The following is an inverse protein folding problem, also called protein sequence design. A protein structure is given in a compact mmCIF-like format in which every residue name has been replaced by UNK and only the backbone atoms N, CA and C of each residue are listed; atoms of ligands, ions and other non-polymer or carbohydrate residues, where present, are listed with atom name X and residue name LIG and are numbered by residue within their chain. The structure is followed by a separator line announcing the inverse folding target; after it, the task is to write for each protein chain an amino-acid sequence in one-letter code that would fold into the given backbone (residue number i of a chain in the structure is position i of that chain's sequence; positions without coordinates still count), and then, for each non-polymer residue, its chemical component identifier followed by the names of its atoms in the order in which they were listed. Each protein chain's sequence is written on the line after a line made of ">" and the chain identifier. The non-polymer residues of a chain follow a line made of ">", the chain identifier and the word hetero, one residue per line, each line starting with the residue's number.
data_IF_037443350386
#
_entry.id   IF_037443350386
#
_cell.length_a   1.000
_cell.length_b   1.000
_cell.length_c   1.000
_cell.angle_alpha   90.00
_cell.angle_beta   90.00
_cell.angle_gamma   90.00
#
_symmetry.space_group_name_H-M   'P 1'
#
loop_
_entity.id
_entity.type
_entity.pdbx_description
1 polymer ?
#
# COMPACT_ATOMS: atom_id res chain seq x y z
N UNK A 1 -3.07 -25.99 12.98
CA UNK A 1 -3.87 -25.33 11.97
C UNK A 1 -4.71 -24.49 12.95
N UNK A 2 -4.52 -22.70 12.46
CA UNK A 2 -5.69 -22.02 13.42
C UNK A 2 -6.87 -22.57 13.25
N UNK A 3 -7.79 -22.31 13.99
CA UNK A 3 -9.10 -22.16 14.12
C UNK A 3 -9.84 -20.49 15.14
N UNK A 4 -10.68 -20.32 13.68
CA UNK A 4 -10.91 -18.84 13.98
C UNK A 4 -13.05 -19.48 14.61
N UNK A 5 -13.08 -18.47 15.58
CA UNK A 5 -14.67 -18.44 16.06
C UNK A 5 -15.38 -17.29 16.08
N UNK A 6 -16.55 -17.02 14.76
CA UNK A 6 -17.34 -16.00 14.98
C UNK A 6 -15.96 -15.39 14.38
N UNK A 7 -15.43 -15.15 13.32
CA UNK A 7 -14.56 -14.19 13.15
C UNK A 7 -15.04 -12.65 12.94
N UNK A 8 -16.68 -12.94 11.92
CA UNK A 8 -17.86 -11.63 11.62
C UNK A 8 -17.83 -10.82 12.72
N UNK A 9 -18.22 -11.19 13.90
CA UNK A 9 -18.06 -10.48 15.54
C UNK A 9 -16.45 -9.99 15.62
N UNK A 10 -15.29 -9.95 14.94
CA UNK A 10 -14.08 -9.47 15.57
C UNK A 10 -14.83 -8.05 15.16
N UNK A 11 -14.13 -6.75 16.09
CA UNK A 11 -14.04 -5.62 16.56
C UNK A 11 -12.85 -4.65 16.34
N UNK A 12 -12.41 -3.85 15.91
CA UNK A 12 -11.32 -3.17 16.12
C UNK A 12 -10.99 -2.93 17.45
N UNK A 13 -9.85 -3.32 18.32
CA UNK A 13 -9.15 -2.43 19.25
C UNK A 13 -8.79 -0.88 19.16
N UNK A 14 -8.06 -0.64 18.10
CA UNK A 14 -7.95 0.62 17.64
C UNK A 14 -8.87 1.45 17.62
N UNK A 15 -8.81 2.83 18.20
CA UNK A 15 -10.04 4.28 18.17
C UNK A 15 -9.85 4.60 16.77
N UNK A 16 -11.29 5.34 16.63
CA UNK A 16 -11.07 6.73 15.68
C UNK A 16 -10.87 7.88 16.70
N UNK A 17 -9.57 8.63 16.03
CA UNK A 17 -9.91 10.23 16.56
C UNK A 17 -10.68 10.92 16.10
N UNK A 18 -11.02 11.88 16.69
CA UNK A 18 -11.93 13.12 16.45
C UNK A 18 -11.81 13.71 15.42
N UNK A 19 -10.55 13.90 15.40
CA UNK A 19 -10.21 14.92 14.33
C UNK A 19 -9.22 14.39 13.22
N UNK A 20 -9.65 12.65 13.00
CA UNK A 20 -8.46 12.09 12.36
C UNK A 20 -8.85 12.67 10.49
N UNK A 21 -9.96 13.11 9.95
CA UNK A 21 -10.61 13.33 8.82
C UNK A 21 -9.70 14.96 8.89
N UNK A 22 -10.06 15.62 9.34
CA UNK A 22 -9.20 16.68 9.62
C UNK A 22 -7.57 16.76 9.57
N UNK A 23 -7.23 16.19 10.18
CA UNK A 23 -5.59 15.75 10.58
C UNK A 23 -5.71 15.26 8.41
N UNK A 24 -6.17 14.31 8.26
CA UNK A 24 -5.36 14.00 6.51
C UNK A 24 -5.94 14.65 5.61
N UNK A 25 -6.77 15.43 5.79
CA UNK A 25 -7.34 16.58 4.57
C UNK A 25 -5.84 17.66 4.69
N UNK A 26 -5.92 17.93 6.16
CA UNK A 26 -4.50 19.20 6.12
C UNK A 26 -3.38 18.71 5.53
N UNK A 27 -2.56 17.39 5.63
CA UNK A 27 -2.01 16.74 5.08
C UNK A 27 -1.47 16.71 3.81
N UNK A 28 -2.79 16.04 3.28
CA UNK A 28 -3.16 15.96 2.24
C UNK A 28 -3.02 17.51 0.79
N UNK A 29 -3.57 18.24 1.86
CA UNK A 29 -3.58 19.78 0.95
C UNK A 29 -2.16 20.61 1.15
N UNK A 30 -1.61 20.26 2.16
CA UNK A 30 -0.14 20.16 2.29
C UNK A 30 1.12 20.00 1.50
N UNK A 31 0.87 18.56 1.38
CA UNK A 31 1.25 17.47 -0.52
C UNK A 31 1.20 18.42 -1.36
N UNK A 32 -0.39 18.24 -1.59
CA UNK A 32 -0.50 19.30 -2.79
C UNK A 32 0.31 20.22 -3.21
N UNK A 33 0.28 21.31 -2.56
CA UNK A 33 0.99 22.45 -2.67
C UNK A 33 2.62 22.02 -3.53
N UNK A 34 3.07 21.16 -2.94
CA UNK A 34 4.28 20.44 -3.34
C UNK A 34 4.48 20.42 -5.42
N UNK A 35 5.19 21.12 -6.25
CA UNK A 35 5.00 21.22 -7.93
C UNK A 35 5.64 19.64 -7.71
N UNK A 36 4.49 18.62 -9.00
CA UNK A 36 4.76 17.72 -9.15
C UNK A 36 6.05 17.49 -10.35
N UNK A 37 7.30 17.28 -9.57
CA UNK A 37 8.59 16.79 -10.43
C UNK A 37 8.51 15.76 -11.49
N UNK A 38 8.69 15.27 -12.01
CA UNK A 38 9.12 13.70 -12.48
C UNK A 38 10.30 13.47 -13.49
N UNK A 39 10.75 12.26 -13.72
CA UNK A 39 11.66 12.26 -14.73
C UNK A 39 10.97 10.50 -15.10
N UNK A 40 11.10 10.23 -16.73
CA UNK A 40 10.81 8.75 -16.97
C UNK A 40 11.38 8.44 -17.82
N UNK A 41 12.44 7.33 -17.27
CA UNK A 41 13.68 6.86 -18.31
C UNK A 41 13.62 5.67 -18.69
N UNK A 42 13.48 5.60 -20.20
CA UNK A 42 13.11 4.20 -20.39
C UNK A 42 13.75 3.23 -20.16
N UNK A 43 13.77 1.87 -19.84
CA UNK A 43 14.06 0.54 -19.22
C UNK A 43 13.85 -0.16 -20.42
N UNK A 44 14.27 -0.30 -21.80
CA UNK A 44 14.19 -1.75 -22.34
C UNK A 44 14.77 -2.83 -21.80
N UNK A 45 15.15 -3.11 -21.31
CA UNK A 45 15.78 -4.48 -20.65
C UNK A 45 14.71 -4.89 -19.89
N UNK A 46 13.86 -4.31 -19.40
CA UNK A 46 12.52 -5.34 -19.01
C UNK A 46 11.16 -5.21 -19.52
N UNK A 47 11.26 -4.59 -20.81
CA UNK A 47 10.58 -4.57 -21.60
C UNK A 47 9.93 -5.69 -22.01
N UNK A 48 8.75 -5.94 -23.30
CA UNK A 48 8.58 -7.03 -23.53
C UNK A 48 7.79 -7.04 -25.25
N UNK A 49 7.65 -7.88 -25.91
CA UNK A 49 6.66 -7.10 -27.38
C UNK A 49 5.23 -7.03 -27.30
N UNK A 50 4.94 -6.52 -25.93
CA UNK A 50 3.74 -6.29 -26.00
C UNK A 50 3.51 -4.71 -24.85
N UNK A 51 4.97 -5.00 -24.12
CA UNK A 51 4.19 -3.96 -23.28
C UNK A 51 5.99 -2.96 -23.00
N UNK A 52 6.28 -1.84 -22.61
CA UNK A 52 7.20 -1.01 -22.45
C UNK A 52 7.57 -1.11 -20.98
N UNK A 53 8.63 -0.72 -20.63
CA UNK A 53 9.13 -0.21 -18.99
C UNK A 53 9.77 1.30 -18.95
N UNK A 54 9.56 1.37 -17.78
CA UNK A 54 10.14 2.91 -17.57
C UNK A 54 10.78 2.86 -16.35
N UNK A 55 11.89 3.55 -15.47
CA UNK A 55 12.10 3.99 -14.28
C UNK A 55 11.61 5.68 -14.05
N UNK A 56 10.80 5.53 -13.12
CA UNK A 56 10.51 6.68 -12.62
C UNK A 56 11.17 7.34 -11.39
N UNK A 57 11.35 8.41 -11.29
CA UNK A 57 11.75 9.19 -10.27
C UNK A 57 10.42 10.29 -9.92
N UNK A 58 9.68 10.55 -8.67
CA UNK A 58 9.22 11.22 -8.61
C UNK A 58 9.01 12.24 -7.43
N UNK A 59 8.64 13.66 -7.31
CA UNK A 59 8.64 14.53 -6.40
C UNK A 59 7.34 14.59 -5.63
N UNK A 60 7.63 13.84 -4.17
CA UNK A 60 6.12 14.08 -3.62
C UNK A 60 5.54 14.70 -2.62
N UNK A 61 5.95 14.51 -1.46
CA UNK A 61 5.11 15.48 -0.78
C UNK A 61 5.90 16.91 -0.01
N UNK A 62 7.04 17.33 -0.71
CA UNK A 62 7.94 18.31 -0.24
C UNK A 62 9.01 18.22 -1.41
N UNK A 63 9.48 19.37 -1.99
CA UNK A 63 10.77 19.79 -2.36
C UNK A 63 11.83 18.97 -1.86
N UNK A 64 12.60 18.30 -2.50
CA UNK A 64 13.23 17.24 -2.89
C UNK A 64 13.34 15.77 -1.98
N UNK A 65 12.42 16.02 -1.78
CA UNK A 65 11.49 14.30 -1.50
C UNK A 65 11.32 13.34 -2.93
N UNK A 66 12.12 13.02 -3.02
CA UNK A 66 11.34 11.77 -4.05
C UNK A 66 11.39 10.19 -3.96
N UNK A 67 10.39 9.37 -4.69
CA UNK A 67 10.73 7.94 -4.90
C UNK A 67 10.38 7.54 -6.07
N UNK A 68 11.29 6.10 -6.45
CA UNK A 68 11.49 5.89 -7.56
C UNK A 68 10.30 4.46 -7.48
N UNK A 69 9.96 4.13 -9.16
CA UNK A 69 9.41 3.13 -9.31
C UNK A 69 9.66 3.00 -10.97
N UNK A 70 8.91 1.42 -10.90
CA UNK A 70 8.85 1.05 -12.52
C UNK A 70 7.44 0.88 -13.11
N UNK A 71 7.27 2.17 -14.18
CA UNK A 71 6.12 2.20 -14.55
C UNK A 71 6.02 1.24 -15.73
N UNK A 72 5.32 0.17 -16.20
CA UNK A 72 5.14 -0.56 -16.96
C UNK A 72 3.89 -0.42 -18.00
N UNK A 73 3.60 -0.57 -19.25
CA UNK A 73 2.18 0.42 -20.07
C UNK A 73 2.45 -0.32 -21.56
N UNK A 74 1.15 -0.60 -21.89
CA UNK A 74 1.11 -1.29 -23.18
C UNK A 74 1.80 -0.98 -24.53
N UNK A 75 2.60 -0.94 -25.14
CA UNK A 75 2.68 -0.18 -26.77
C UNK A 75 1.83 -0.22 -27.22
N UNK A 76 1.14 -0.91 -27.78
CA UNK A 76 -0.48 -0.39 -28.51
C UNK A 76 -0.67 0.70 -27.98
N UNK A 77 -1.17 1.57 -28.91
CA UNK A 77 -1.83 3.03 -29.22
C UNK A 77 -3.18 2.47 -28.14
N UNK A 78 -3.42 3.59 -27.07
CA UNK A 78 -5.10 3.48 -26.33
C UNK A 78 -5.22 4.09 -25.41
N UNK A 79 -6.05 3.86 -24.41
CA UNK A 79 -6.32 4.74 -23.36
C UNK A 79 -6.51 3.03 -22.06
N UNK A 80 -5.95 3.10 -20.96
CA UNK A 80 -5.88 2.40 -20.32
C UNK A 80 -6.26 2.68 -18.66
N UNK A 81 -6.61 2.00 -17.96
CA UNK A 81 -6.81 2.57 -16.62
C UNK A 81 -5.45 1.84 -15.62
N UNK A 82 -5.03 2.69 -14.71
CA UNK A 82 -4.11 2.49 -14.27
C UNK A 82 -4.11 1.62 -12.91
N UNK A 83 -2.83 1.18 -12.44
CA UNK A 83 -2.82 0.72 -11.14
C UNK A 83 -1.45 0.94 -10.32
N UNK A 84 -1.67 1.17 -9.33
CA UNK A 84 -0.72 1.83 -8.31
C UNK A 84 -0.23 0.34 -7.26
N UNK A 85 1.06 -0.10 -7.46
CA UNK A 85 1.24 -0.98 -6.37
C UNK A 85 2.67 -0.76 -5.61
N UNK A 86 1.96 -0.51 -4.60
CA UNK A 86 2.88 0.24 -3.33
C UNK A 86 4.14 -1.21 -2.82
N UNK A 87 4.84 -0.95 -2.13
CA UNK A 87 5.50 -1.62 -1.95
C UNK A 87 5.39 -2.82 -0.37
N UNK A 88 5.71 -4.04 -0.13
CA UNK A 88 5.47 -4.98 0.82
C UNK A 88 6.58 -3.98 1.60
N UNK A 89 6.87 -4.61 3.34
CA UNK A 89 7.97 -4.25 4.12
C UNK A 89 9.16 -4.06 3.80
N UNK A 90 10.27 -3.68 4.31
CA UNK A 90 11.36 -3.30 4.18
C UNK A 90 11.88 -2.27 3.47
N UNK A 91 13.69 -2.03 3.79
CA UNK A 91 14.02 -1.42 3.12
C UNK A 91 14.77 -1.94 1.82
N UNK A 92 14.32 -1.48 0.49
CA UNK A 92 14.95 -2.25 -0.23
C UNK A 92 14.08 -1.62 -1.51
N UNK A 93 14.80 -1.72 -2.33
CA UNK A 93 14.52 -1.26 -3.95
C UNK A 93 13.67 -2.38 -4.92
N UNK A 94 13.01 -2.16 -6.50
CA UNK A 94 12.37 -2.84 -6.75
C UNK A 94 13.60 -4.12 -7.86
N UNK A 95 13.57 -5.22 -7.34
CA UNK A 95 14.68 -6.05 -8.22
C UNK A 95 13.88 -6.48 -9.86
N UNK A 96 12.82 -7.16 -9.49
CA UNK A 96 12.49 -7.43 -10.71
C UNK A 96 11.13 -7.22 -11.03
N UNK A 97 11.17 -5.44 -12.18
CA UNK A 97 10.32 -5.10 -12.62
C UNK A 97 9.82 -5.36 -13.34
N UNK A 98 10.14 -6.87 -14.24
CA UNK A 98 8.90 -7.83 -15.26
C UNK A 98 8.27 -9.02 -14.48
N UNK A 99 8.13 -8.95 -13.17
CA UNK A 99 7.39 -9.72 -12.69
C UNK A 99 6.15 -10.24 -12.68
N UNK A 100 5.58 -8.62 -12.45
CA UNK A 100 4.34 -8.10 -13.10
C UNK A 100 4.10 -7.81 -14.09
N UNK A 101 4.95 -7.46 -15.53
CA UNK A 101 4.66 -6.73 -16.79
C UNK A 101 3.41 -7.03 -17.22
N UNK A 102 2.71 -8.30 -16.74
CA UNK A 102 1.93 -9.18 -17.52
C UNK A 102 0.44 -8.22 -17.27
N UNK A 103 0.20 -7.41 -16.39
CA UNK A 103 -0.92 -5.63 -16.38
C UNK A 103 -0.77 -5.56 -17.40
N UNK A 104 0.11 -4.71 -17.83
CA UNK A 104 0.80 -4.35 -19.08
C UNK A 104 0.39 -4.44 -20.78
N UNK A 105 0.93 -5.87 -20.45
CA UNK A 105 0.59 -6.98 -21.48
C UNK A 105 -1.35 -7.31 -21.61
N UNK A 106 -2.05 -7.12 -20.29
CA UNK A 106 -3.58 -7.42 -20.41
C UNK A 106 -3.94 -6.34 -20.29
N UNK A 107 -3.63 -4.85 -21.05
CA UNK A 107 -4.38 -3.71 -21.21
C UNK A 107 -4.41 -2.63 -19.79
N UNK A 108 -3.23 -2.71 -18.92
CA UNK A 108 -3.58 -1.88 -17.80
C UNK A 108 -1.83 -1.08 -17.75
N UNK A 109 -1.66 0.34 -17.48
CA UNK A 109 -0.64 0.73 -17.10
C UNK A 109 -0.44 0.58 -15.74
N UNK A 110 0.67 0.22 -15.11
CA UNK A 110 0.87 0.03 -14.08
C UNK A 110 2.67 0.28 -13.01
N UNK A 111 1.82 1.18 -12.28
CA UNK A 111 3.45 1.73 -11.40
C UNK A 111 3.58 0.72 -10.22
N UNK A 112 4.86 0.02 -9.75
CA UNK A 112 5.42 -0.45 -8.91
C UNK A 112 6.68 0.41 -8.48
N UNK A 113 6.23 0.86 -6.73
CA UNK A 113 6.69 1.73 -6.15
C UNK A 113 7.67 1.52 -5.01
N UNK A 114 8.75 2.23 -4.85
CA UNK A 114 9.10 1.96 -3.51
C UNK A 114 8.88 3.38 -3.04
N UNK A 115 9.23 3.51 -1.59
CA UNK A 115 8.85 4.38 -0.36
C UNK A 115 9.73 5.19 0.46
N UNK A 116 11.28 5.25 0.17
CA UNK A 116 12.21 5.20 1.13
C UNK A 116 13.01 6.52 0.33
N UNK A 117 13.05 6.72 -1.08
CA UNK A 117 13.81 7.23 -2.00
C UNK A 117 15.19 6.67 -2.64
N UNK A 118 14.75 5.44 -2.97
CA UNK A 118 16.16 4.61 -2.86
C UNK A 118 15.91 4.56 -4.38
N UNK A 119 17.19 4.74 -5.04
CA UNK A 119 17.26 4.90 -6.83
C UNK A 119 17.39 3.19 -7.03
N UNK A 120 16.73 2.67 -7.92
CA UNK A 120 16.75 1.18 -8.27
C UNK A 120 18.62 0.81 -8.76
N UNK A 121 19.01 1.75 -9.46
CA UNK A 121 20.42 1.88 -9.72
C UNK A 121 21.66 2.14 -9.44
N UNK A 122 21.43 2.07 -7.77
CA UNK A 122 22.19 2.74 -6.73
C UNK A 122 23.13 1.45 -6.66
N UNK A 123 24.62 1.42 -6.59
CA UNK A 123 25.71 0.30 -6.39
C UNK A 123 24.97 -0.71 -4.76
N UNK A 124 25.30 -1.64 -4.70
CA UNK A 124 25.18 -2.35 -3.46
C UNK A 124 25.51 -1.94 -2.26
N UNK A 125 27.35 -1.12 -2.41
CA UNK A 125 27.82 -0.14 -1.21
C UNK A 125 26.82 1.17 -1.00
N UNK A 126 26.73 1.96 -1.94
CA UNK A 126 25.45 3.02 -1.41
C UNK A 126 24.73 2.79 -0.95
N UNK A 127 23.61 1.50 -1.46
CA UNK A 127 22.53 1.11 -0.83
C UNK A 127 22.61 0.67 0.29
N UNK A 128 24.05 0.14 1.01
CA UNK A 128 24.01 -0.32 2.25
C UNK A 128 24.30 0.84 3.09
N UNK A 129 24.88 1.90 2.67
CA UNK A 129 25.16 2.95 3.44
C UNK A 129 23.87 3.80 3.72
N UNK A 130 22.97 4.17 2.71
CA UNK A 130 21.51 4.59 2.64
C UNK A 130 20.75 3.80 3.21
N UNK A 131 20.83 2.40 2.92
CA UNK A 131 19.66 2.11 4.19
C UNK A 131 19.80 2.02 5.04
N UNK A 132 21.18 1.97 5.92
CA UNK A 132 21.52 1.63 7.24
C UNK A 132 21.07 3.06 7.56
N UNK A 133 21.17 4.05 7.32
CA UNK A 133 20.78 5.73 8.15
C UNK A 133 19.00 5.19 8.12
N UNK A 134 18.22 4.36 7.53
CA UNK A 134 16.41 4.47 7.98
C UNK A 134 16.69 3.61 8.96
N UNK A 135 17.06 2.82 9.31
CA UNK A 135 17.34 2.09 10.75
C UNK A 135 15.91 1.06 10.71
N UNK A 136 15.08 1.70 12.12
CA UNK A 136 13.81 0.23 12.15
C UNK A 136 12.75 1.57 11.85
N UNK A 137 12.61 2.05 10.10
CA UNK A 137 11.16 3.41 9.55
C UNK A 137 9.82 3.06 10.70
N UNK A 138 9.54 1.74 10.60
CA UNK A 138 8.43 1.67 11.27
C UNK A 138 7.88 2.60 12.78
N UNK A 139 9.28 2.42 13.52
CA UNK A 139 9.18 3.01 14.48
C UNK A 139 9.62 4.73 14.58
N UNK A 140 10.33 5.18 13.82
CA UNK A 140 10.97 6.82 13.27
C UNK A 140 9.66 7.33 13.63
N UNK A 141 9.91 8.36 14.51
CA UNK A 141 8.72 9.41 15.16
C UNK A 141 7.24 9.38 15.37
N UNK A 142 7.15 7.85 15.97
CA UNK A 142 5.98 7.56 16.61
C UNK A 142 5.25 7.82 18.13
N UNK A 143 6.25 8.73 18.62
CA UNK A 143 6.02 9.60 19.51
C UNK A 143 5.13 11.02 19.28
N UNK A 144 5.04 11.59 17.91
CA UNK A 144 4.04 12.32 17.34
C UNK A 144 3.71 12.20 15.90
N UNK A 145 2.28 12.30 15.98
CA UNK A 145 1.89 12.24 14.59
C UNK A 145 2.49 12.60 13.61
N UNK A 146 2.62 13.94 13.80
CA UNK A 146 2.57 14.55 12.79
C UNK A 146 4.40 14.35 12.27
N UNK A 147 5.19 13.78 13.06
CA UNK A 147 6.76 13.22 12.26
C UNK A 147 6.98 11.84 11.99
N UNK A 148 5.59 10.56 12.56
CA UNK A 148 5.80 9.73 12.25
C UNK A 148 5.94 9.31 10.55
N UNK A 149 7.05 8.37 10.55
CA UNK A 149 7.87 8.12 8.85
C UNK A 149 6.65 7.72 7.80
N UNK A 150 5.03 7.08 8.70
CA UNK A 150 4.47 6.53 7.48
C UNK A 150 3.63 7.39 7.13
N UNK A 151 3.96 8.93 7.45
CA UNK A 151 3.04 9.87 7.15
C UNK A 151 3.59 10.47 5.78
N UNK A 152 4.66 10.66 5.34
CA UNK A 152 5.80 10.87 4.22
C UNK A 152 5.14 9.18 2.94
N UNK A 153 4.83 8.65 3.13
CA UNK A 153 4.86 6.90 2.82
C UNK A 153 3.41 7.27 2.40
N UNK A 154 2.25 7.36 3.05
CA UNK A 154 0.91 7.51 2.59
C UNK A 154 0.51 8.80 1.41
N UNK A 155 1.41 9.83 1.51
CA UNK A 155 1.25 11.26 0.67
C UNK A 155 1.65 10.81 -0.23
N UNK A 156 3.15 10.23 -0.22
CA UNK A 156 3.71 9.53 -1.47
C UNK A 156 2.88 8.49 -2.16
N UNK A 157 1.99 7.67 -2.01
CA UNK A 157 1.23 6.89 -2.44
C UNK A 157 0.13 7.59 -3.18
N UNK A 158 -0.96 8.64 -2.21
CA UNK A 158 -1.60 9.78 -3.36
C UNK A 158 -0.87 10.17 -4.24
N UNK A 159 0.29 10.93 -3.90
CA UNK A 159 1.01 11.47 -4.95
C UNK A 159 1.66 11.00 -6.68
N UNK A 160 1.80 9.12 -5.86
CA UNK A 160 1.95 8.73 -7.02
C UNK A 160 0.47 8.27 -8.00
N UNK A 161 -0.49 8.52 -7.82
CA UNK A 161 -1.92 8.39 -8.20
C UNK A 161 -2.14 9.73 -9.07
N UNK A 162 -1.62 11.21 -8.56
CA UNK A 162 -1.48 12.71 -9.56
C UNK A 162 -0.68 12.40 -10.43
N UNK A 163 0.67 11.23 -10.51
CA UNK A 163 1.44 11.42 -11.66
C UNK A 163 0.37 10.34 -12.52
N UNK A 164 0.05 9.14 -11.76
CA UNK A 164 -0.34 8.28 -13.10
C UNK A 164 -1.57 8.85 -13.70
N UNK A 165 -2.29 9.66 -13.03
CA UNK A 165 -3.80 10.22 -13.94
C UNK A 165 -3.25 11.42 -14.61
N UNK A 166 -2.14 11.95 -14.68
CA UNK A 166 -1.44 12.92 -15.55
C UNK A 166 -0.88 12.49 -16.56
N UNK A 167 -1.03 11.15 -16.70
CA UNK A 167 -0.87 10.10 -17.91
C UNK A 167 -1.34 10.56 -19.12
N UNK A 168 -1.26 10.92 -20.75
CA UNK A 168 -1.86 11.08 -21.48
C UNK A 168 -2.54 9.75 -21.82
N UNK A 169 -2.19 8.57 -21.73
CA UNK A 169 -2.58 7.50 -21.92
C UNK A 169 -3.82 6.76 -20.92
N UNK A 170 -3.55 7.72 -19.94
CA UNK A 170 -4.68 6.91 -19.07
C UNK A 170 -6.32 7.46 -19.30
N UNK A 171 -7.33 6.08 -19.22
CA UNK A 171 -8.81 5.99 -19.55
C UNK A 171 -9.05 7.18 -19.01
N UNK A 172 -9.02 8.38 -18.22
CA UNK A 172 -9.96 8.91 -17.37
C UNK A 172 -11.05 8.60 -16.60
N UNK A 173 -10.68 7.33 -15.99
CA UNK A 173 -11.48 6.60 -15.37
C UNK A 173 -11.59 5.98 -14.00
N UNK A 174 -10.11 5.01 -14.18
CA UNK A 174 -10.39 3.79 -13.44
C UNK A 174 -8.56 3.76 -12.83
N UNK A 175 -8.92 3.94 -11.98
CA UNK A 175 -7.65 4.06 -10.85
C UNK A 175 -7.59 2.93 -9.92
N UNK A 176 -6.76 2.18 -9.76
CA UNK A 176 -6.69 0.69 -9.18
C UNK A 176 -5.63 1.20 -7.83
N UNK A 177 -5.83 0.64 -6.37
CA UNK A 177 -4.71 0.49 -5.98
C UNK A 177 -4.36 -1.18 -5.33
N UNK A 178 -3.59 -1.87 -5.86
CA UNK A 178 -3.28 -3.00 -5.76
C UNK A 178 -1.73 -3.67 -4.70
N UNK A 179 -2.05 -4.07 -3.74
CA UNK A 179 -0.52 -4.58 -2.93
C UNK A 179 -1.23 -5.70 -2.12
N UNK A 180 0.48 -6.18 -1.46
CA UNK A 180 0.25 -7.26 -0.22
C UNK A 180 1.51 -6.79 0.46
N UNK A 181 0.70 -7.64 1.77
CA UNK A 181 1.44 -7.10 3.37
C UNK A 181 1.21 -5.43 3.51
N UNK A 182 2.41 -4.80 3.96
CA UNK A 182 2.23 -3.16 3.86
C UNK A 182 2.05 -2.71 2.47
N UNK A 183 2.42 -3.21 1.26
CA UNK A 183 1.80 -2.64 0.27
C UNK A 183 -0.19 -2.96 -0.01
N UNK A 184 -0.67 -3.96 0.71
CA UNK A 184 -2.25 -4.47 1.38
C UNK A 184 -2.50 -3.13 2.05
N UNK A 185 -1.65 -2.77 3.20
CA UNK A 185 -1.99 -2.26 3.80
C UNK A 185 -2.02 -0.16 3.21
N UNK A 186 -0.92 -0.28 2.04
CA UNK A 186 -0.72 1.23 1.26
C UNK A 186 -2.04 0.97 0.48
N UNK A 187 -2.72 -0.45 -0.09
CA UNK A 187 -3.50 0.19 -0.76
C UNK A 187 -4.98 0.63 0.07
N UNK A 188 -5.13 -0.03 1.34
CA UNK A 188 -5.95 0.13 1.84
C UNK A 188 -6.22 1.67 2.73
N UNK A 189 -5.05 2.27 2.55
CA UNK A 189 -4.84 3.84 3.03
C UNK A 189 -4.93 4.71 1.76
N UNK A 190 -4.78 4.36 1.20
CA UNK A 190 -4.60 5.43 -0.44
C UNK A 190 -5.97 5.36 -0.73
N UNK A 191 -7.38 4.38 -0.88
CA UNK A 191 -8.18 4.16 -1.46
C UNK A 191 -8.93 4.78 -0.46
N UNK A 192 -8.99 4.41 1.12
CA UNK A 192 -9.50 5.47 1.92
C UNK A 192 -9.35 7.26 1.85
N UNK A 193 -8.00 7.63 1.45
CA UNK A 193 -7.45 9.05 1.15
C UNK A 193 -8.11 9.78 -0.03
N UNK A 194 -8.06 8.64 -1.34
CA UNK A 194 -7.98 9.55 -1.94
C UNK A 194 -9.54 8.79 -2.85
N UNK A 195 -10.44 9.32 -2.97
CA UNK A 195 -11.93 9.77 -3.83
C UNK A 195 -11.56 9.00 -5.01
N UNK A 196 -10.35 9.18 -5.81
CA UNK A 196 -10.39 9.15 -7.01
C UNK A 196 -9.99 7.75 -7.36
N UNK A 197 -9.61 6.58 -6.62
CA UNK A 197 -9.24 4.93 -6.62
C UNK A 197 -11.02 4.77 -7.01
N UNK A 198 -11.03 3.97 -8.02
CA UNK A 198 -12.10 3.35 -8.18
C UNK A 198 -12.40 1.94 -8.00
N UNK A 199 -11.21 0.87 -7.24
CA UNK A 199 -11.20 -0.41 -7.35
C UNK A 199 -9.84 -0.74 -6.16
N UNK A 200 -9.65 -1.27 -5.18
CA UNK A 200 -8.50 -1.62 -4.08
C UNK A 200 -8.62 -3.18 -3.88
N UNK A 201 -7.23 -3.66 -4.41
CA UNK A 201 -6.84 -5.28 -3.90
C UNK A 201 -5.54 -5.20 -3.33
N UNK A 202 -5.92 -5.80 -1.53
CA UNK A 202 -5.26 -6.02 -0.29
C UNK A 202 -5.20 -7.27 -0.04
N UNK A 203 -3.73 -7.80 -0.36
CA UNK A 203 -2.94 -9.27 0.08
C UNK A 203 -2.89 -9.02 2.04
N UNK A 204 -3.61 -9.49 2.19
CA UNK A 204 -3.02 -9.87 3.71
C UNK A 204 -2.32 -8.55 4.50
N UNK A 205 -3.28 -7.58 4.46
CA UNK A 205 -2.58 -6.14 4.86
C UNK A 205 -1.99 -5.92 6.36
N UNK A 206 -1.08 -5.35 6.42
CA UNK A 206 -0.08 -4.97 7.57
C UNK A 206 -0.58 -4.10 8.21
N UNK A 207 -0.03 -2.93 9.17
CA UNK A 207 -0.64 -2.20 9.76
C UNK A 207 -1.65 -1.71 10.57
N UNK A 208 -2.78 -3.54 10.57
CA UNK A 208 -4.01 -3.60 10.67
C UNK A 208 -4.21 -3.67 12.39
N UNK A 209 -5.52 -2.87 12.90
CA UNK A 209 -5.34 -3.26 14.26
C UNK A 209 -4.25 -3.34 15.32
N UNK A 210 -3.41 -2.55 14.93
CA UNK A 210 -1.55 -2.52 15.59
C UNK A 210 -1.71 -2.02 16.86
N UNK A 211 -2.50 -2.16 17.81
CA UNK A 211 -2.90 -2.15 19.25
C UNK A 211 -3.99 -3.34 19.66
N UNK A 212 -4.22 -4.29 18.46
CA UNK A 212 -4.90 -5.24 19.28
C UNK A 212 -4.72 -6.03 20.28
N UNK A 213 -3.13 -6.48 20.49
CA UNK A 213 -2.34 -6.94 21.73
C UNK A 213 -3.28 -6.18 23.00
N UNK A 214 -3.71 -4.80 22.99
CA UNK A 214 -4.67 -4.49 24.38
C UNK A 214 -5.98 -4.68 24.50
N UNK A 215 -6.04 -5.73 23.54
CA UNK A 215 -7.34 -6.25 23.47
C UNK A 215 -7.39 -8.02 23.93
N UNK A 216 -6.28 -8.39 24.78
CA UNK A 216 -5.56 -9.64 24.47
C UNK A 216 -5.65 -10.78 23.19
N UNK A 217 -5.55 -10.45 22.13
CA UNK A 217 -5.13 -10.77 20.81
C UNK A 217 -4.22 -10.52 20.12
N UNK A 218 -4.00 -11.02 19.06
CA UNK A 218 -2.69 -10.70 17.74
C UNK A 218 -3.41 -9.11 17.12
N UNK A 219 -2.15 -8.62 17.48
CA UNK A 219 -2.26 -7.25 16.75
C UNK A 219 -1.25 -7.47 14.98
N UNK A 220 -1.75 -6.04 14.36
CA UNK A 220 -1.11 -6.16 13.16
C UNK A 220 0.38 -6.10 13.15
N UNK A 221 0.90 -6.24 11.71
CA UNK A 221 2.21 -5.98 11.91
C UNK A 221 2.45 -4.70 11.51
N UNK A 222 3.66 -4.12 12.20
CA UNK A 222 4.90 -4.74 12.68
C UNK A 222 5.09 -5.51 14.26
N UNK A 223 3.74 -5.72 14.85
CA UNK A 223 3.77 -6.22 15.90
C UNK A 223 4.31 -5.52 16.96
N UNK A 224 4.50 -4.19 17.55
CA UNK A 224 4.82 -3.49 18.01
C UNK A 224 5.28 -3.60 19.79
N UNK A 225 4.12 -3.98 20.46
CA UNK A 225 3.90 -4.43 21.15
C UNK A 225 4.59 -5.97 21.72
N UNK A 226 4.59 -6.85 20.45
CA UNK A 226 5.88 -8.13 21.03
C UNK A 226 6.98 -7.60 20.42
N UNK A 227 7.35 -6.91 19.64
CA UNK A 227 8.59 -7.00 19.02
C UNK A 227 9.74 -5.99 19.63
N UNK A 228 9.14 -4.75 20.12
CA UNK A 228 9.84 -3.21 20.47
C UNK A 228 9.42 -3.17 21.57
N UNK A 229 10.39 -2.66 22.70
CA UNK A 229 10.52 -1.99 23.85
C UNK A 229 9.77 -0.54 23.83
N UNK A 230 8.87 0.24 24.75
CA UNK A 230 8.46 1.10 25.33
C UNK A 230 7.14 1.47 24.08
N UNK A 231 6.82 1.03 23.42
CA UNK A 231 5.50 1.02 22.26
C UNK A 231 4.40 1.11 23.40
N UNK A 232 3.92 0.79 24.52
CA UNK A 232 2.88 0.98 25.30
C UNK A 232 2.93 2.06 26.17
N UNK A 233 2.55 3.41 24.80
CA UNK A 233 2.58 4.50 25.60
C UNK A 233 1.27 5.37 25.33
N UNK A 234 0.81 6.16 25.83
CA UNK A 234 -0.37 7.21 25.25
C UNK A 234 -0.23 7.70 24.10
N UNK A 235 1.33 8.13 24.03
CA UNK A 235 1.53 9.12 22.64
C UNK A 235 1.46 8.22 21.49
N UNK A 236 2.73 7.11 21.61
CA UNK A 236 2.39 6.62 20.67
C UNK A 236 1.38 5.43 20.15
N UNK A 237 0.23 4.98 20.88
CA UNK A 237 -0.91 4.46 20.79
C UNK A 237 -1.87 5.24 20.37
N UNK A 238 -1.59 6.84 20.62
CA UNK A 238 -2.78 7.79 20.05
C UNK A 238 -2.08 7.97 18.28
N UNK A 239 -0.94 8.06 18.11
CA UNK A 239 -0.08 8.05 16.71
C UNK A 239 -0.37 6.92 16.16
N UNK A 240 -0.61 5.74 16.50
CA UNK A 240 -0.81 4.23 15.81
C UNK A 240 -2.16 4.49 15.21
N UNK A 241 -3.54 5.13 16.17
CA UNK A 241 -4.78 5.77 15.72
C UNK A 241 -5.05 5.97 14.21
N UNK A 242 -3.87 7.11 14.57
CA UNK A 242 -3.99 7.83 12.84
C UNK A 242 -3.29 7.11 11.70
N UNK A 243 -2.77 5.86 11.81
CA UNK A 243 -1.94 5.28 11.11
C UNK A 243 -2.31 4.29 10.81
N UNK A 244 -3.15 3.86 11.41
CA UNK A 244 -3.84 2.52 11.66
C UNK A 244 -4.79 1.84 9.85
N UNK A 245 -4.75 1.42 9.40
CA UNK A 245 -5.35 0.58 8.50
C UNK A 245 -6.87 0.73 8.79
N UNK A 246 -7.41 0.07 9.59
CA UNK A 246 -8.94 0.00 10.32
C UNK A 246 -9.38 1.67 10.09
N UNK A 247 -8.73 2.55 10.37
CA UNK A 247 -9.18 3.61 10.17
C UNK A 247 -9.86 4.41 8.96
N UNK A 248 -8.66 4.01 7.86
CA UNK A 248 -9.59 4.04 6.41
C UNK A 248 -10.02 3.28 5.44
N UNK A 249 -9.95 1.79 6.12
CA UNK A 249 -10.81 1.38 5.92
C UNK A 249 -12.30 1.02 5.85
N UNK A 250 -12.72 2.16 7.06
CA UNK A 250 -13.99 3.06 7.59
C UNK A 250 -14.42 3.82 6.25
N UNK A 251 -13.41 4.31 5.13
CA UNK A 251 -13.70 5.23 4.45
C UNK A 251 -13.92 5.08 3.03
N UNK A 252 -13.44 3.93 2.55
CA UNK A 252 -13.50 3.14 1.96
C UNK A 252 -15.05 2.77 1.40
N UNK A 253 -15.16 3.31 -0.17
CA UNK A 253 -16.29 3.38 -1.02
C UNK A 253 -16.90 2.68 -1.77
N UNK A 254 -15.24 2.43 -2.08
CA UNK A 254 -15.44 1.34 -3.63
C UNK A 254 -14.76 0.08 -3.80
N UNK A 255 -15.17 -0.58 -4.72
CA UNK A 255 -15.34 -2.07 -4.88
C UNK A 255 -14.29 -2.47 -3.60
N UNK A 256 -14.08 -3.52 -3.00
CA UNK A 256 -12.49 -3.98 -2.47
C UNK A 256 -12.67 -5.68 -2.22
N UNK A 257 -11.09 -5.99 -2.71
CA UNK A 257 -10.85 -7.14 -2.99
C UNK A 257 -9.62 -7.81 -1.91
N UNK A 258 -9.67 -8.65 -0.98
CA UNK A 258 -8.88 -9.13 0.06
C UNK A 258 -8.90 -10.10 0.07
N UNK A 259 -7.55 -10.34 0.07
CA UNK A 259 -6.67 -12.06 0.14
C UNK A 259 -6.01 -12.48 1.61
N UNK A 260 -6.25 -13.43 2.62
CA UNK A 260 -5.16 -13.48 3.54
C UNK A 260 -5.22 -15.18 3.69
N UNK A 261 -3.80 -15.53 4.07
CA UNK A 261 -3.80 -16.83 4.47
C UNK A 261 -4.21 -17.32 6.07
N UNK A 262 -4.76 -18.53 6.41
CA UNK A 262 -5.58 -18.61 7.56
C UNK A 262 -4.45 -19.24 8.82
N UNK A 263 -3.03 -19.11 7.83
CA UNK A 263 -2.01 -19.46 9.02
C UNK A 263 -1.00 -18.48 8.75
N UNK A 264 -1.18 -17.23 8.22
CA UNK A 264 -0.15 -16.41 8.53
C UNK A 264 -0.02 -15.51 9.67
N UNK A 265 1.22 -15.80 10.33
CA UNK A 265 2.01 -15.18 11.17
C UNK A 265 2.00 -13.67 11.40
N UNK A 266 2.71 -13.17 10.40
CA UNK A 266 3.07 -12.08 9.73
C UNK A 266 2.02 -11.16 9.98
N UNK A 267 1.27 -11.27 9.33
CA UNK A 267 -0.22 -10.50 9.51
C UNK A 267 -1.60 -11.46 9.88
N UNK A 268 -1.88 -11.69 10.76
CA UNK A 268 -2.39 -12.80 11.42
C UNK A 268 -3.94 -12.56 11.06
N UNK A 269 -4.41 -13.70 10.68
CA UNK A 269 -6.16 -13.38 9.76
C UNK A 269 -6.98 -12.86 10.82
N UNK A 270 -6.79 -12.43 12.36
CA UNK A 270 -7.76 -12.18 13.09
C UNK A 270 -7.90 -10.49 13.16
N UNK A 271 -6.28 -10.06 12.79
CA UNK A 271 -6.19 -8.69 11.68
C UNK A 271 -7.18 -8.28 10.63
N UNK A 272 -6.82 -9.07 9.82
CA UNK A 272 -7.73 -9.33 8.25
C UNK A 272 -9.11 -9.21 8.25
N UNK A 273 -9.26 -10.05 8.96
CA UNK A 273 -11.20 -10.13 9.62
C UNK A 273 -11.42 -8.90 9.97
N UNK A 274 -10.77 -8.55 10.55
CA UNK A 274 -11.03 -6.79 11.42
C UNK A 274 -10.88 -5.55 10.70
N UNK A 275 -10.23 -5.87 9.55
CA UNK A 275 -10.46 -4.74 8.54
C UNK A 275 -11.28 -5.20 7.65
N UNK A 276 -11.52 -6.65 7.16
CA UNK A 276 -12.51 -6.64 6.61
C UNK A 276 -14.32 -6.41 6.92
N UNK A 277 -14.16 -6.66 8.37
CA UNK A 277 -15.86 -6.14 9.24
C UNK A 277 -15.82 -4.68 8.89
N UNK A 278 -14.99 -3.88 9.22
CA UNK A 278 -15.06 -2.47 8.96
C UNK A 278 -15.27 -1.63 8.14
N UNK A 279 -14.92 -2.36 6.85
CA UNK A 279 -15.05 -2.10 5.36
C UNK A 279 -17.14 -1.86 5.01
N UNK A 280 -17.31 -0.68 4.66
CA UNK A 280 -18.82 -0.16 4.43
C UNK A 280 -18.83 -0.22 2.87
N UNK A 281 -18.61 -1.30 1.93
CA UNK A 281 -18.64 -0.72 0.64
C UNK A 281 -18.60 -2.47 0.04
N UNK A 282 -18.92 -2.20 -1.15
CA UNK A 282 -18.92 -3.78 -2.12
C UNK A 282 -17.36 -4.04 -1.66
N UNK A 283 -17.55 -5.85 -1.09
CA UNK A 283 -16.17 -6.33 -0.96
C UNK A 283 -16.40 -7.77 -1.04
N UNK A 284 -15.12 -8.62 -1.84
CA UNK A 284 -15.35 -9.73 -1.84
C UNK A 284 -14.19 -10.39 -0.84
N UNK A 285 -13.98 -11.93 -0.26
CA UNK A 285 -12.35 -12.08 0.61
C UNK A 285 -12.13 -13.55 0.06
N UNK A 286 -10.94 -13.46 -0.16
CA UNK A 286 -10.41 -15.33 -0.75
C UNK A 286 -9.91 -15.23 0.28
N UNK A 287 -10.11 -16.51 1.25
CA UNK A 287 -9.34 -17.25 2.39
C UNK A 287 -8.97 -18.19 1.75
N UNK A 288 -7.24 -18.42 1.94
CA UNK A 288 -6.89 -19.47 1.89
C UNK A 288 -6.33 -20.27 2.76
N UNK A 289 -7.22 -21.23 3.15
CA UNK A 289 -7.07 -22.29 4.83
C UNK A 289 -5.22 -22.63 5.10
N UNK A 290 -4.62 -23.07 4.07
CA UNK A 290 -3.23 -23.40 4.17
C UNK A 290 -2.33 -21.93 3.89
N UNK A 291 -2.92 -21.15 3.40
CA UNK A 291 -1.42 -20.39 3.26
C UNK A 291 -0.85 -19.67 4.30
N UNK A 292 0.59 -19.85 4.61
CA UNK A 292 0.64 -18.13 5.51
C UNK A 292 1.33 -17.00 4.56
N UNK A 293 2.28 -16.24 5.12
CA UNK A 293 2.61 -14.76 4.56
C UNK A 293 3.04 -14.90 3.21
N UNK A 294 2.02 -15.47 1.94
CA UNK A 294 2.59 -15.58 0.87
C UNK A 294 1.36 -15.64 0.12
N UNK A 295 1.17 -15.64 -1.66
CA UNK A 295 0.43 -15.65 -2.28
C UNK A 295 0.23 -16.53 -3.59
N UNK A 296 -0.02 -17.35 -4.16
CA UNK A 296 -0.16 -18.08 -5.15
C UNK A 296 -0.39 -16.91 -6.24
N UNK A 297 0.55 -18.05 -7.38
CA UNK A 297 0.69 -16.95 -8.83
C UNK A 297 -0.77 -17.04 -9.12
N UNK A 298 -1.57 -18.08 -8.80
CA UNK A 298 -3.36 -18.45 -9.52
C UNK A 298 -3.95 -17.17 -8.77
N UNK A 299 -4.37 -16.76 -7.25
CA UNK A 299 -4.38 -15.70 -6.93
C UNK A 299 -3.75 -14.22 -7.23
N UNK A 300 -2.46 -14.49 -7.46
CA UNK A 300 -2.18 -12.62 -8.18
C UNK A 300 -3.11 -12.57 -9.76
N UNK A 301 -3.03 -13.98 -10.30
CA UNK A 301 -3.90 -14.03 -11.82
C UNK A 301 -5.45 -13.49 -11.31
N UNK A 302 -5.67 -14.29 -10.65
CA UNK A 302 -7.45 -14.00 -9.95
C UNK A 302 -7.54 -12.61 -9.87
N UNK A 303 -6.35 -11.87 -9.06
CA UNK A 303 -6.73 -10.10 -8.84
C UNK A 303 -6.83 -9.39 -9.85
N UNK A 304 -5.74 -9.88 -11.29
CA UNK A 304 -6.09 -8.82 -12.00
C UNK A 304 -7.65 -9.07 -13.28
N UNK A 305 -8.05 -10.38 -13.16
CA UNK A 305 -9.41 -11.09 -13.68
C UNK A 305 -9.99 -10.15 -12.62
N UNK A 306 -9.93 -10.01 -11.29
CA UNK A 306 -11.02 -9.31 -10.87
C UNK A 306 -10.86 -7.56 -10.83
N UNK A 307 -9.91 -7.17 -11.18
CA UNK A 307 -10.29 -6.09 -11.47
C UNK A 307 -10.40 -5.89 -12.72
N UNK A 308 -10.36 -6.55 -13.64
CA UNK A 308 -10.55 -6.14 -15.04
C UNK A 308 -12.49 -6.58 -15.20
N UNK A 309 -13.15 -7.14 -14.32
CA UNK A 309 -14.12 -7.08 -14.02
C UNK A 309 -14.90 -5.96 -13.42
N UNK A 310 -14.17 -5.66 -12.77
CA UNK A 310 -14.44 -4.27 -12.34
C UNK A 310 -14.49 -3.11 -12.11
N UNK A 311 -13.26 -2.41 -14.12
CA UNK A 311 -13.56 -1.67 -14.70
C UNK A 311 -14.87 -1.08 -14.91
N UNK A 312 -14.99 0.55 -15.29
CA UNK A 312 -15.96 1.39 -15.58
C UNK A 312 -16.05 1.92 -16.56
#
# INVERSE_FOLDING_TARGET
>A
MKVGFSPEKLQPYTQLPADFDQFWEKNLADAARCPMKYTIEPAPEYATEKADCYLIKLQCFRPGSYIYGYLTRPKAPGKYPVVLCPPGAGIKTIKEPKRHIYYAEEGCIRLEMEIHGLNPKMSAEEFKEISSAFGNYLTNGLDNRNNYYMKKVYMSCVRAIDFLISLSDWDGKNVIVQGGSQGGALALVTAGLDKRVTACVANHPALSDMAGYKAGRAGGYPHFFKNYQGMDTPEKIRTMAYYDVVNFARRIKVPVYITWGYNDDTCPPTTSYIVYNVLDCPKEALITPINEHWTSDVTEYGQLKWIQKHLK
#
